data_IF_189722559661
#
_entry.id   IF_189722559661
#
_cell.length_a   1.000
_cell.length_b   1.000
_cell.length_c   1.000
_cell.angle_alpha   90.00
_cell.angle_beta   90.00
_cell.angle_gamma   90.00
#
_symmetry.space_group_name_H-M   'P 1'
#
loop_
_entity.id
_entity.type
_entity.pdbx_description
1 polymer ?
#
# COMPACT_ATOMS: atom_id res chain seq x y z
N UNK A 1 7.39 4.49 -5.56
CA UNK A 1 6.92 3.71 -4.10
C UNK A 1 7.88 2.49 -4.03
N UNK A 2 7.18 1.48 -4.30
CA UNK A 2 7.58 0.17 -3.96
C UNK A 2 8.83 -0.10 -3.59
N UNK A 3 10.19 0.68 -4.20
CA UNK A 3 11.69 0.45 -4.16
C UNK A 3 11.99 1.07 -3.23
N UNK A 4 11.65 2.31 -2.52
CA UNK A 4 11.68 2.81 -1.34
C UNK A 4 11.73 2.19 -0.25
N UNK A 5 10.02 1.69 0.08
CA UNK A 5 9.51 1.01 1.04
C UNK A 5 10.51 -0.39 1.28
N UNK A 6 10.87 -1.14 0.17
CA UNK A 6 11.46 -2.38 -0.02
C UNK A 6 13.46 -1.69 0.19
N UNK A 7 13.74 -0.60 0.69
CA UNK A 7 14.96 -0.46 1.08
C UNK A 7 15.64 0.03 -0.34
N UNK A 8 15.59 -0.22 -1.32
CA UNK A 8 16.67 0.21 -1.85
C UNK A 8 16.92 0.85 -2.48
N UNK A 9 16.47 1.91 -1.95
CA UNK A 9 17.36 2.97 -2.97
C UNK A 9 17.77 4.32 -1.46
N UNK A 10 17.91 3.39 -0.20
CA UNK A 10 19.09 4.18 0.75
C UNK A 10 17.78 5.05 2.00
N UNK A 11 16.52 5.74 0.90
CA UNK A 11 16.00 6.73 2.02
C UNK A 11 15.48 5.85 3.42
N UNK A 12 15.67 6.93 4.43
CA UNK A 12 14.86 6.80 5.83
C UNK A 12 13.57 6.97 5.79
N UNK A 13 13.10 5.93 6.50
CA UNK A 13 11.85 5.93 7.05
C UNK A 13 10.76 7.31 6.98
N UNK A 14 11.66 8.42 8.02
CA UNK A 14 11.57 9.85 8.10
C UNK A 14 11.08 9.92 6.66
N UNK A 15 12.26 9.83 5.89
CA UNK A 15 11.85 10.72 4.59
C UNK A 15 10.91 10.21 3.80
N UNK A 16 11.10 8.74 4.18
CA UNK A 16 9.49 8.49 3.02
C UNK A 16 8.63 9.01 3.40
N UNK A 17 8.29 9.21 4.68
CA UNK A 17 6.80 9.98 5.24
C UNK A 17 6.89 11.31 4.88
N UNK A 18 7.95 11.78 4.73
CA UNK A 18 7.77 13.61 5.10
C UNK A 18 7.19 14.10 3.19
N UNK A 19 7.42 13.26 2.46
CA UNK A 19 7.32 13.69 0.99
C UNK A 19 5.68 14.39 0.86
N UNK A 20 5.06 15.47 -0.29
CA UNK A 20 3.64 15.81 -0.19
C UNK A 20 3.42 15.10 -1.27
N UNK A 21 3.28 13.73 -0.80
CA UNK A 21 2.65 12.65 -1.76
C UNK A 21 1.83 11.94 -0.18
N UNK A 22 1.92 11.67 0.37
CA UNK A 22 0.49 11.96 1.52
C UNK A 22 -0.62 12.34 1.92
N UNK A 23 -1.80 11.70 2.61
CA UNK A 23 -2.52 12.11 3.34
C UNK A 23 -2.80 11.52 4.30
N UNK A 24 -3.74 12.30 5.21
CA UNK A 24 -4.36 11.42 6.78
C UNK A 24 -5.25 10.97 6.19
N UNK A 25 -5.86 9.79 6.22
CA UNK A 25 -6.88 8.97 6.22
C UNK A 25 -7.91 9.34 7.32
N UNK A 26 -9.03 8.88 7.16
CA UNK A 26 -10.17 8.88 8.43
C UNK A 26 -9.79 8.52 9.76
N UNK A 27 -8.80 7.36 9.74
CA UNK A 27 -8.05 7.41 11.08
C UNK A 27 -6.60 7.40 11.33
N UNK A 28 -6.58 8.62 10.33
CA UNK A 28 -5.25 9.35 10.37
C UNK A 28 -3.85 8.63 10.00
N UNK A 29 -4.22 7.59 9.56
CA UNK A 29 -3.45 7.02 8.87
C UNK A 29 -2.40 7.52 7.26
N UNK A 30 -1.44 7.43 7.58
CA UNK A 30 -0.99 7.76 5.86
C UNK A 30 -0.92 7.25 4.79
N UNK A 31 -2.49 7.61 3.86
CA UNK A 31 -2.94 6.97 2.44
C UNK A 31 -1.60 8.09 1.49
N UNK A 32 -1.26 7.00 0.73
CA UNK A 32 -0.30 7.37 -0.65
C UNK A 32 -1.28 7.90 -1.40
N UNK A 33 -1.07 9.21 -2.26
CA UNK A 33 -2.12 9.65 -3.10
C UNK A 33 -1.93 8.81 -4.33
N UNK A 34 -2.69 8.54 -5.29
CA UNK A 34 -2.87 7.94 -6.41
C UNK A 34 -2.90 6.19 -6.07
N UNK A 35 -2.88 5.51 -5.05
CA UNK A 35 -3.08 4.42 -4.82
C UNK A 35 -4.61 3.85 -5.44
N UNK A 36 -4.24 2.68 -6.21
CA UNK A 36 -4.83 2.03 -6.54
C UNK A 36 -6.47 1.59 -5.07
N UNK A 37 -5.77 1.06 -4.05
CA UNK A 37 -7.15 0.95 -3.51
C UNK A 37 -5.97 1.24 -1.70
N UNK A 38 -6.78 1.73 -1.09
CA UNK A 38 -6.27 2.10 0.86
C UNK A 38 -7.15 1.36 1.49
N UNK A 39 -6.69 0.89 2.28
CA UNK A 39 -7.44 -0.03 3.31
C UNK A 39 -6.98 0.15 4.83
N UNK A 40 -8.19 1.12 5.42
CA UNK A 40 -7.48 1.47 6.92
C UNK A 40 -8.28 0.76 7.93
N UNK A 41 -7.86 0.38 9.49
CA UNK A 41 -8.20 -0.52 9.85
C UNK A 41 -7.73 -0.17 11.47
N UNK A 42 -7.64 -1.43 12.63
CA UNK A 42 -7.48 -1.56 13.81
C UNK A 42 -7.05 -3.07 13.80
N UNK A 43 -6.06 -3.23 14.58
CA UNK A 43 -5.30 -4.55 14.89
C UNK A 43 -6.17 -5.37 15.75
N UNK A 44 -6.68 -6.33 15.09
CA UNK A 44 -7.74 -7.13 16.35
C UNK A 44 -6.54 -8.33 16.72
N UNK A 45 -5.73 -9.15 16.10
CA UNK A 45 -5.15 -10.12 16.33
C UNK A 45 -3.65 -9.66 16.43
N UNK A 46 -2.36 -10.32 16.83
CA UNK A 46 -1.21 -10.81 15.87
C UNK A 46 -0.87 -11.99 16.49
N UNK A 47 -0.51 -12.97 15.61
CA UNK A 47 0.10 -14.12 15.95
C UNK A 47 1.95 -14.22 15.15
N UNK A 48 2.70 -15.00 16.19
CA UNK A 48 4.21 -15.52 15.31
C UNK A 48 3.84 -16.48 14.89
N UNK A 49 4.40 -16.93 13.59
CA UNK A 49 4.82 -17.77 12.81
C UNK A 49 6.41 -17.89 12.59
N UNK A 50 6.88 -18.53 13.45
CA UNK A 50 8.43 -18.90 12.75
C UNK A 50 8.73 -17.33 12.92
N UNK A 51 9.95 -16.85 11.82
CA UNK A 51 10.32 -15.36 11.62
C UNK A 51 9.06 -14.38 11.03
N UNK A 52 7.51 -14.42 10.96
CA UNK A 52 6.98 -14.00 10.66
C UNK A 52 5.48 -13.34 11.79
N UNK A 53 5.12 -12.09 11.34
CA UNK A 53 4.22 -12.01 12.23
C UNK A 53 2.74 -12.01 11.63
N UNK A 54 1.81 -12.44 11.56
CA UNK A 54 0.62 -12.57 10.66
C UNK A 54 -0.73 -11.50 11.54
N UNK A 55 -0.23 -10.14 11.13
CA UNK A 55 -1.84 -9.72 11.95
C UNK A 55 -2.98 -9.58 11.08
N UNK A 56 -4.32 -9.93 11.61
CA UNK A 56 -5.67 -9.65 11.80
C UNK A 56 -6.41 -8.12 11.76
N UNK A 57 -6.91 -7.60 10.71
CA UNK A 57 -7.14 -6.07 11.05
C UNK A 57 -8.61 -6.07 10.64
N UNK A 58 -9.04 -5.97 11.39
CA UNK A 58 -10.59 -4.98 11.29
C UNK A 58 -10.16 -3.59 10.29
N UNK A 59 -10.81 -4.19 9.05
CA UNK A 59 -11.13 -2.84 7.81
C UNK A 59 -12.66 -1.87 8.34
N UNK A 60 -11.85 -0.76 8.76
CA UNK A 60 -13.18 0.06 9.33
C UNK A 60 -13.46 1.19 7.85
N UNK A 61 -12.67 1.35 7.05
CA UNK A 61 -12.41 2.20 6.07
C UNK A 61 -11.92 1.60 4.71
N UNK A 62 -12.31 1.42 3.71
CA UNK A 62 -11.93 1.20 2.12
C UNK A 62 -12.12 2.32 1.48
N UNK A 63 -10.88 3.16 0.22
CA UNK A 63 -10.88 3.92 -0.56
C UNK A 63 -10.41 3.35 -1.63
N UNK A 64 -11.25 3.45 -3.09
CA UNK A 64 -10.87 3.08 -4.50
C UNK A 64 -10.48 3.74 -5.14
N UNK A 65 -9.59 3.96 -5.91
CA UNK A 65 -9.16 4.84 -7.14
C UNK A 65 -10.39 4.57 -8.42
N UNK A 66 -10.78 5.11 -9.54
CA UNK A 66 -11.35 4.80 -10.50
C UNK A 66 -10.30 4.78 -11.61
N UNK A 67 -9.21 4.84 -11.29
CA UNK A 67 -8.29 5.22 -12.16
C UNK A 67 -7.07 4.40 -11.41
N UNK A 68 -6.43 3.75 -12.43
CA UNK A 68 -4.79 3.17 -12.16
C UNK A 68 -4.42 2.09 -12.98
N UNK A 69 -3.11 1.53 -12.71
CA UNK A 69 -2.71 -0.39 -13.01
C UNK A 69 -2.27 -0.54 -11.52
N UNK A 70 -2.49 -1.81 -11.38
CA UNK A 70 -1.82 -3.25 -10.85
C UNK A 70 -0.04 -3.18 -11.03
N UNK A 71 0.27 -3.35 -9.69
CA UNK A 71 1.69 -3.46 -9.84
C UNK A 71 2.10 -4.63 -8.98
N UNK A 72 2.13 -5.99 -9.82
CA UNK A 72 2.78 -6.80 -9.19
C UNK A 72 4.38 -7.26 -8.95
N UNK A 73 4.47 -7.83 -8.55
CA UNK A 73 5.93 -8.30 -8.28
C UNK A 73 5.77 -9.75 -8.61
N UNK A 74 6.59 -10.16 -9.89
CA UNK A 74 7.19 -11.61 -10.45
C UNK A 74 8.47 -11.80 -11.35
N UNK A 75 8.83 -13.19 -10.93
CA UNK A 75 10.39 -13.51 -11.34
C UNK A 75 11.32 -12.07 -11.19
N UNK A 76 11.33 -11.90 -9.57
CA UNK A 76 12.48 -10.54 -9.53
C UNK A 76 12.26 -9.22 -10.19
N UNK A 77 10.69 -8.91 -10.93
CA UNK A 77 10.86 -7.87 -11.43
C UNK A 77 9.36 -7.43 -11.03
N UNK A 78 8.81 -5.82 -11.31
CA UNK A 78 7.98 -5.00 -11.43
C UNK A 78 7.35 -5.58 -12.56
N UNK A 79 6.09 -5.45 -12.28
CA UNK A 79 5.20 -5.19 -14.12
C UNK A 79 4.09 -4.62 -13.89
N UNK A 80 3.60 -3.52 -14.85
CA UNK A 80 2.43 -2.95 -14.33
C UNK A 80 1.58 -4.07 -14.89
N UNK A 81 0.20 -3.68 -14.59
CA UNK A 81 -1.27 -4.58 -15.05
C UNK A 81 -2.09 -3.75 -15.18
N UNK A 82 -2.72 -3.55 -16.14
CA UNK A 82 -3.46 -2.49 -16.89
C UNK A 82 -4.80 -3.06 -16.94
N UNK A 83 -5.26 -1.88 -16.17
CA UNK A 83 -7.10 -2.48 -16.31
C UNK A 83 -7.66 -2.82 -18.02
N UNK A 84 -7.75 -3.54 -18.51
CA UNK A 84 -9.06 -3.28 -19.66
C UNK A 84 -10.24 -2.55 -19.55
N UNK A 85 -9.83 -1.37 -20.27
CA UNK A 85 -11.17 -0.53 -20.23
C UNK A 85 -12.74 -1.51 -20.14
N UNK A 86 -13.61 -1.82 -19.71
CA UNK A 86 -15.06 -2.28 -20.76
C UNK A 86 -15.32 -1.48 -21.19
N UNK A 87 -15.45 -1.78 -22.66
CA UNK A 87 -15.91 -1.18 -23.59
C UNK A 87 -17.72 -0.98 -23.01
N UNK A 88 -18.16 0.02 -22.93
CA UNK A 88 -20.07 0.13 -22.83
C UNK A 88 -20.52 0.89 -24.24
#
# INVERSE_FOLDING_TARGET
MARHFAGMTGTSMEERFSWDIWTKGILGQPMLRGTLASLEGEIEQVQTIGTHLVYLVQIKQITLSEAGHGLIYFKRHFHPVMLEAVAV
#
